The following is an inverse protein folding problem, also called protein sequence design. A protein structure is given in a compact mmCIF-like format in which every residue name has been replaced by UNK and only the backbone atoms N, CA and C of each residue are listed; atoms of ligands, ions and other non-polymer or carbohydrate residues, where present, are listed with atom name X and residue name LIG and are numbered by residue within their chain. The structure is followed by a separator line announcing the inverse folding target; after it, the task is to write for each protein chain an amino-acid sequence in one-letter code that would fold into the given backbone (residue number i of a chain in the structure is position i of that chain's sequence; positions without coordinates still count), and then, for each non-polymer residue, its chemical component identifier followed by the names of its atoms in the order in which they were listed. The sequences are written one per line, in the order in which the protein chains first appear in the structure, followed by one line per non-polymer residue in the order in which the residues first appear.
data_IF_775137583558
#
_entry.id   IF_775137583558
#
_cell.length_a   1.000
_cell.length_b   1.000
_cell.length_c   1.000
_cell.angle_alpha   90.00
_cell.angle_beta   90.00
_cell.angle_gamma   90.00
#
_symmetry.space_group_name_H-M   'P 1'
#
loop_
_entity.id
_entity.type
_entity.pdbx_description
1 polymer ?
#
# COMPACT_ATOMS: atom_id res chain seq x y z
N UNK A 1 14.35 8.61 19.67
CA UNK A 1 13.48 8.04 19.50
C UNK A 1 14.06 6.59 20.53
N UNK A 2 12.77 6.35 21.29
CA UNK A 2 13.26 5.19 21.98
C UNK A 2 13.08 3.77 21.45
N UNK A 3 14.06 3.60 20.85
CA UNK A 3 14.22 1.79 19.73
C UNK A 3 13.16 0.78 20.85
N UNK A 4 12.12 0.49 20.35
CA UNK A 4 11.93 -1.25 21.08
C UNK A 4 12.70 -2.06 21.18
N UNK A 5 12.62 -2.34 22.60
CA UNK A 5 13.63 -3.62 22.92
C UNK A 5 13.35 -4.78 21.77
N UNK A 6 15.11 -5.16 21.96
CA UNK A 6 14.87 -6.38 21.20
C UNK A 6 13.67 -8.04 21.61
N UNK A 7 13.93 -7.64 23.07
CA UNK A 7 12.77 -9.05 23.56
C UNK A 7 11.39 -8.51 23.44
N UNK A 8 10.70 -7.11 23.29
CA UNK A 8 9.47 -6.93 23.14
C UNK A 8 9.04 -7.44 20.99
N UNK A 9 10.25 -7.34 20.61
CA UNK A 9 10.14 -7.72 19.10
C UNK A 9 10.04 -9.18 18.74
N UNK A 10 11.05 -9.74 19.35
CA UNK A 10 10.75 -11.59 19.86
C UNK A 10 9.50 -11.92 20.56
N UNK A 11 9.22 -11.08 21.38
CA UNK A 11 7.79 -11.82 21.86
C UNK A 11 6.64 -11.76 20.92
N UNK A 12 6.50 -10.38 19.92
CA UNK A 12 5.14 -10.17 19.60
C UNK A 12 5.79 -10.99 18.18
N UNK A 13 7.13 -11.13 17.61
CA UNK A 13 6.74 -12.25 16.42
C UNK A 13 7.15 -13.87 16.78
N UNK A 14 7.33 -14.41 18.16
CA UNK A 14 7.18 -15.45 18.36
C UNK A 14 5.82 -16.17 18.38
N UNK A 15 4.97 -14.73 18.37
CA UNK A 15 3.17 -15.42 18.47
C UNK A 15 3.08 -16.62 17.42
N UNK A 16 2.38 -17.27 17.41
CA UNK A 16 2.04 -18.24 16.49
C UNK A 16 0.87 -17.36 15.15
N UNK A 17 -0.02 -16.25 15.49
CA UNK A 17 -0.86 -15.58 14.34
C UNK A 17 0.18 -14.58 13.88
N UNK A 18 1.26 -14.13 14.43
CA UNK A 18 1.69 -13.38 13.86
C UNK A 18 2.86 -13.62 12.32
N UNK A 19 2.67 -12.65 11.53
CA UNK A 19 2.89 -13.14 9.81
C UNK A 19 3.82 -11.35 9.03
N UNK A 20 4.45 -11.85 8.85
CA UNK A 20 4.87 -11.07 7.55
C UNK A 20 3.89 -11.25 6.51
N UNK A 21 3.48 -9.96 5.63
CA UNK A 21 2.95 -10.04 4.74
C UNK A 21 2.55 -8.93 3.40
N UNK A 22 1.98 -9.34 2.46
CA UNK A 22 2.26 -8.75 1.22
C UNK A 22 0.68 -8.89 0.56
N UNK A 23 0.21 -7.54 0.31
CA UNK A 23 -0.88 -7.65 -0.39
C UNK A 23 -0.56 -7.01 -1.95
N UNK A 24 -1.26 -7.78 -3.28
CA UNK A 24 -0.60 -6.75 -4.52
C UNK A 24 -2.26 -7.33 -5.53
N UNK A 25 -2.17 -6.84 -6.66
CA UNK A 25 -3.13 -7.07 -7.27
C UNK A 25 -2.42 -7.91 -8.73
N UNK A 26 -3.23 -8.98 -8.83
CA UNK A 26 -2.05 -10.07 -10.07
C UNK A 26 -4.11 -10.15 -11.03
N UNK A 27 -3.23 -9.75 -12.29
CA UNK A 27 -4.12 -9.40 -13.53
C UNK A 27 -3.97 -11.10 -14.20
N UNK A 28 -4.73 -12.00 -14.00
CA UNK A 28 -5.27 -13.12 -14.65
C UNK A 28 -5.29 -12.57 -16.45
N UNK A 29 -4.83 -13.30 -17.56
CA UNK A 29 -4.62 -13.42 -18.80
C UNK A 29 -5.39 -14.31 -19.78
N UNK A 30 -6.11 -14.09 -20.45
CA UNK A 30 -5.92 -14.97 -21.66
C UNK A 30 -4.03 -15.67 -22.26
N UNK A 31 -3.75 -17.29 -22.48
CA UNK A 31 -2.92 -17.39 -23.01
C UNK A 31 -2.66 -17.07 -25.04
N UNK A 32 -3.86 -16.50 -25.43
CA UNK A 32 -3.41 -15.93 -26.85
C UNK A 32 -2.90 -14.14 -26.70
N UNK A 33 -3.12 -13.60 -25.59
CA UNK A 33 -2.98 -12.48 -25.48
C UNK A 33 -1.57 -12.00 -25.65
N UNK A 34 -0.80 -13.03 -24.72
CA UNK A 34 0.85 -12.80 -25.06
C UNK A 34 1.61 -12.66 -26.92
N UNK A 35 1.24 -12.62 -27.49
CA UNK A 35 1.58 -12.47 -28.44
C UNK A 35 1.17 -10.45 -28.53
N UNK A 36 0.46 -10.00 -28.08
CA UNK A 36 -0.17 -8.38 -28.26
C UNK A 36 1.05 -7.34 -27.34
N UNK A 37 2.10 -6.74 -27.85
CA UNK A 37 2.80 -5.94 -27.40
C UNK A 37 2.74 -5.19 -26.85
N UNK A 38 1.33 -4.43 -26.40
CA UNK A 38 0.88 -3.56 -25.81
C UNK A 38 0.62 -4.42 -24.00
N UNK A 39 0.04 -5.83 -24.38
CA UNK A 39 0.20 -6.72 -23.06
C UNK A 39 1.10 -7.36 -22.60
N UNK A 40 1.96 -7.52 -23.39
CA UNK A 40 3.44 -7.86 -23.35
C UNK A 40 4.33 -6.87 -22.05
N UNK A 41 4.08 -5.51 -22.35
CA UNK A 41 5.01 -4.33 -21.42
C UNK A 41 4.35 -4.21 -20.14
N UNK A 42 2.96 -4.88 -20.25
CA UNK A 42 2.25 -4.27 -19.09
C UNK A 42 2.67 -5.84 -18.22
N UNK A 43 3.03 -7.13 -18.72
CA UNK A 43 3.36 -8.14 -17.79
C UNK A 43 4.71 -7.47 -17.35
N UNK A 44 5.77 -6.94 -18.25
CA UNK A 44 7.18 -7.16 -17.31
C UNK A 44 6.80 -5.65 -16.14
N UNK A 45 6.12 -5.13 -16.51
CA UNK A 45 5.54 -3.99 -15.25
C UNK A 45 5.28 -4.98 -14.03
N UNK A 46 3.99 -5.73 -14.54
CA UNK A 46 3.40 -6.55 -13.12
C UNK A 46 4.15 -7.52 -12.63
N UNK A 47 5.79 -7.75 -13.40
CA UNK A 47 6.24 -8.71 -12.87
C UNK A 47 7.50 -7.82 -11.94
N UNK A 48 7.95 -6.63 -12.34
CA UNK A 48 8.50 -5.80 -11.21
C UNK A 48 8.29 -5.37 -10.05
N UNK A 49 6.86 -5.20 -9.88
CA UNK A 49 6.15 -5.25 -8.95
C UNK A 49 6.44 -5.92 -8.15
N UNK A 50 6.17 -7.52 -8.76
CA UNK A 50 6.06 -8.82 -7.85
C UNK A 50 7.59 -9.00 -7.22
N UNK A 51 8.68 -8.46 -8.33
CA UNK A 51 10.18 -8.30 -7.56
C UNK A 51 10.42 -7.61 -6.07
N UNK A 52 9.44 -6.10 -6.47
CA UNK A 52 9.68 -5.37 -5.51
C UNK A 52 8.81 -6.26 -4.26
N UNK A 53 7.60 -6.88 -4.64
CA UNK A 53 6.93 -7.04 -3.54
C UNK A 53 7.57 -8.43 -2.37
N UNK A 54 8.58 -9.10 -3.57
CA UNK A 54 9.52 -10.28 -2.83
C UNK A 54 10.52 -9.23 -2.04
N UNK A 55 11.22 -8.49 -2.24
CA UNK A 55 12.29 -8.06 -2.04
C UNK A 55 11.84 -7.60 -0.36
N UNK A 56 10.56 -6.82 -0.63
CA UNK A 56 10.62 -5.89 0.63
C UNK A 56 9.97 -7.56 1.62
N UNK A 57 9.13 -8.67 1.58
CA UNK A 57 9.01 -9.90 2.51
C UNK A 57 10.94 -10.18 2.91
N UNK A 58 11.80 -10.42 2.12
CA UNK A 58 13.10 -10.70 2.63
C UNK A 58 13.06 -9.60 3.27
N UNK A 59 13.20 -8.63 3.29
CA UNK A 59 13.87 -7.29 4.05
C UNK A 59 13.54 -7.63 5.47
N UNK A 60 11.63 -7.55 5.49
CA UNK A 60 11.12 -8.06 6.93
C UNK A 60 11.40 -8.83 7.25
N UNK A 61 11.62 -10.07 6.84
CA UNK A 61 12.56 -11.52 7.29
C UNK A 61 13.61 -11.25 8.04
N UNK A 62 14.51 -10.62 7.06
CA UNK A 62 15.75 -9.74 7.54
C UNK A 62 15.91 -9.42 9.17
N UNK A 63 14.77 -8.36 9.04
CA UNK A 63 14.38 -7.16 10.36
C UNK A 63 13.96 -8.20 11.72
N UNK A 64 13.57 -9.30 11.22
CA UNK A 64 13.14 -10.15 12.36
C UNK A 64 14.08 -11.13 12.94
N UNK A 65 15.22 -11.17 12.11
CA UNK A 65 15.62 -12.27 12.27
C UNK A 65 15.34 -13.85 11.53
N UNK A 66 14.17 -14.07 11.12
CA UNK A 66 13.70 -14.90 10.08
C UNK A 66 14.34 -15.94 9.24
N UNK A 67 15.78 -15.92 9.55
CA UNK A 67 16.51 -16.41 8.46
C UNK A 67 16.37 -17.69 7.88
N UNK A 68 15.61 -18.73 8.29
CA UNK A 68 14.88 -19.94 6.96
C UNK A 68 13.99 -19.19 6.20
N UNK A 69 13.18 -18.02 6.58
CA UNK A 69 12.29 -17.64 5.71
C UNK A 69 13.52 -16.19 4.78
N UNK A 70 13.63 -16.16 5.22
CA UNK A 70 15.34 -15.61 4.15
C UNK A 70 15.46 -16.32 3.43
N UNK A 71 16.56 -17.58 3.34
CA UNK A 71 17.49 -18.54 2.67
C UNK A 71 15.53 -19.04 1.71
N UNK A 72 14.55 -19.09 2.10
CA UNK A 72 13.64 -19.56 1.31
C UNK A 72 13.19 -18.28 0.12
N UNK A 73 12.86 -17.55 0.56
CA UNK A 73 12.71 -16.04 -0.17
C UNK A 73 13.38 -15.88 -1.09
N UNK A 74 14.98 -15.82 -0.40
CA UNK A 74 16.12 -15.71 -1.89
C UNK A 74 15.99 -16.73 -3.03
N UNK A 75 15.76 -18.14 -2.91
CA UNK A 75 15.56 -18.98 -3.37
C UNK A 75 14.83 -19.66 -4.01
N UNK A 76 13.45 -18.80 -3.74
CA UNK A 76 12.23 -19.52 -3.97
C UNK A 76 11.27 -17.93 -4.24
N UNK A 77 11.63 -16.99 -3.40
CA UNK A 77 10.39 -15.97 -3.39
C UNK A 77 9.80 -15.79 -4.43
N UNK A 78 10.61 -15.25 -5.79
CA UNK A 78 10.26 -15.21 -6.99
C UNK A 78 9.01 -15.92 -7.63
N UNK A 79 9.70 -17.43 -7.47
CA UNK A 79 8.57 -18.77 -7.80
C UNK A 79 7.67 -18.86 -7.22
N UNK A 80 7.30 -18.58 -5.94
CA UNK A 80 5.89 -18.25 -5.54
C UNK A 80 4.97 -17.22 -5.42
N UNK A 81 5.82 -16.05 -5.78
CA UNK A 81 4.78 -14.80 -5.95
C UNK A 81 4.44 -14.78 -7.82
N UNK A 82 5.30 -15.45 -8.65
CA UNK A 82 4.73 -15.71 -10.18
C UNK A 82 3.99 -16.93 -10.20
N UNK A 83 4.46 -18.00 -9.85
CA UNK A 83 3.95 -19.32 -10.47
C UNK A 83 3.06 -19.96 -9.04
N UNK A 84 3.34 -19.67 -8.03
CA UNK A 84 2.48 -20.30 -6.98
C UNK A 84 1.14 -19.04 -6.98
N UNK A 85 1.30 -18.06 -7.65
CA UNK A 85 0.17 -17.09 -7.45
C UNK A 85 -0.61 -17.58 -8.76
N UNK A 86 -0.23 -17.64 -9.98
CA UNK A 86 -0.81 -18.12 -10.80
C UNK A 86 -1.81 -19.75 -11.01
N UNK A 87 -1.30 -20.71 -10.02
CA UNK A 87 -1.34 -21.90 -9.64
C UNK A 87 -3.02 -21.55 -8.76
N UNK A 88 -2.52 -20.89 -7.72
CA UNK A 88 -4.14 -20.89 -7.03
C UNK A 88 -4.78 -19.85 -7.26
N UNK A 89 -4.57 -18.92 -8.95
CA UNK A 89 -6.03 -18.53 -9.15
C UNK A 89 -6.65 -19.55 -10.42
N UNK A 90 -5.96 -20.82 -10.89
CA UNK A 90 -6.13 -21.36 -11.48
C UNK A 90 -7.09 -22.47 -10.98
N UNK A 91 -6.44 -22.59 -9.41
CA UNK A 91 -7.41 -23.43 -8.79
C UNK A 91 -8.43 -22.70 -8.04
N UNK A 92 -9.16 -21.40 -8.46
CA UNK A 92 -10.09 -20.42 -7.66
C UNK A 92 -11.14 -21.21 -8.09
N UNK A 93 -12.20 -21.69 -6.89
CA UNK A 93 -13.36 -22.54 -7.05
C UNK A 93 -14.69 -22.04 -8.14
N UNK A 94 -14.57 -21.20 -8.10
CA UNK A 94 -15.77 -19.73 -8.07
C UNK A 94 -15.27 -19.47 -10.28
N UNK A 95 -13.66 -19.58 -10.28
CA UNK A 95 -13.64 -18.98 -11.23
C UNK A 95 -12.69 -19.85 -12.30
N UNK A 96 -13.06 -20.82 -12.65
CA UNK A 96 -11.72 -21.81 -13.10
C UNK A 96 -12.05 -21.63 -14.47
N UNK A 97 -12.60 -20.92 -15.52
CA UNK A 97 -12.19 -20.49 -17.07
C UNK A 97 -11.21 -19.44 -16.66
N UNK A 98 -10.37 -18.99 -17.12
CA UNK A 98 -9.07 -18.08 -17.61
C UNK A 98 -10.44 -16.82 -18.46
N UNK A 99 -10.08 -15.33 -18.47
CA UNK A 99 -11.10 -14.67 -19.12
C UNK A 99 -10.57 -14.75 -20.92
N UNK A 100 -11.84 -14.59 -21.70
CA UNK A 100 -12.13 -14.39 -22.69
C UNK A 100 -10.65 -13.53 -23.68
N UNK A 101 -10.10 -13.85 -24.59
CA UNK A 101 -8.99 -13.16 -25.24
C UNK A 101 -9.19 -11.54 -25.12
N UNK A 102 -8.44 -10.82 -25.34
CA UNK A 102 -8.67 -9.57 -25.03
C UNK A 102 -9.61 -9.13 -23.81
N UNK A 103 -9.33 -9.80 -22.97
CA UNK A 103 -9.66 -9.06 -21.44
C UNK A 103 -9.22 -9.90 -20.28
N UNK A 104 -9.07 -9.16 -19.36
CA UNK A 104 -8.18 -9.63 -18.17
C UNK A 104 -8.87 -9.89 -16.45
N UNK A 105 -8.67 -10.79 -16.03
CA UNK A 105 -9.25 -10.75 -14.60
C UNK A 105 -8.58 -10.02 -13.05
N UNK A 106 -8.70 -8.93 -12.42
CA UNK A 106 -7.39 -8.93 -11.33
C UNK A 106 -8.57 -9.48 -10.21
N UNK A 107 -7.03 -10.21 -9.29
CA UNK A 107 -7.02 -10.83 -7.86
C UNK A 107 -6.51 -9.40 -6.90
N UNK A 108 -6.83 -9.64 -5.91
CA UNK A 108 -6.11 -9.02 -4.58
C UNK A 108 -6.09 -10.47 -4.22
N UNK A 109 -4.30 -10.53 -4.24
CA UNK A 109 -3.67 -11.30 -3.57
C UNK A 109 -3.17 -11.13 -2.47
N UNK A 110 -3.02 -11.51 -0.96
CA UNK A 110 -2.12 -11.68 -0.41
C UNK A 110 -1.62 -12.23 0.24
N UNK A 111 -0.60 -12.87 0.35
CA UNK A 111 0.89 -13.88 0.86
C UNK A 111 1.17 -13.31 1.88
N UNK A 112 0.14 -14.31 3.25
CA UNK A 112 1.09 -14.46 4.50
C UNK A 112 2.26 -15.51 4.72
N UNK A 113 3.33 -14.87 5.61
CA UNK A 113 4.63 -16.22 5.62
C UNK A 113 4.30 -15.84 7.42
N UNK A 114 4.21 -17.57 7.65
CA UNK A 114 4.68 -17.62 9.08
C UNK A 114 6.67 -17.51 9.73
N UNK A 115 6.65 -17.77 10.76
CA UNK A 115 8.35 -18.05 11.15
C UNK A 115 8.77 -19.01 10.57
N UNK A 116 8.19 -20.23 10.81
CA UNK A 116 8.24 -21.89 10.12
C UNK A 116 8.60 -21.83 8.88
N UNK A 117 8.30 -20.54 8.13
CA UNK A 117 8.28 -19.98 6.54
C UNK A 117 7.03 -21.14 6.03
N UNK A 118 5.95 -20.86 6.44
CA UNK A 118 4.79 -21.47 5.82
C UNK A 118 4.33 -20.28 5.03
N UNK A 119 3.76 -20.90 3.84
CA UNK A 119 3.37 -19.44 2.84
C UNK A 119 1.44 -19.40 2.60
N UNK A 120 0.94 -19.15 3.08
CA UNK A 120 -0.55 -18.93 3.01
C UNK A 120 -1.04 -18.07 2.04
N UNK A 121 -1.75 -18.39 0.54
CA UNK A 121 -1.98 -17.25 -0.37
C UNK A 121 -3.71 -17.03 -0.45
N UNK A 122 -3.87 -16.25 -0.07
CA UNK A 122 -5.38 -15.57 0.01
C UNK A 122 -5.85 -15.06 -1.36
N UNK A 123 -6.69 -14.71 -2.58
CA UNK A 123 -7.39 -14.44 -3.36
C UNK A 123 -9.11 -13.81 -3.03
N UNK A 124 -8.98 -12.86 -3.35
CA UNK A 124 -10.19 -11.94 -4.04
C UNK A 124 -10.52 -11.24 -5.46
N UNK A 125 -11.18 -12.08 -5.89
CA UNK A 125 -11.38 -11.11 -6.73
C UNK A 125 -12.00 -9.85 -7.30
N UNK A 126 -11.61 -9.17 -7.99
CA UNK A 126 -12.01 -7.58 -7.93
C UNK A 126 -12.98 -6.85 -8.61
N UNK A 127 -13.96 -7.61 -8.98
CA UNK A 127 -14.79 -7.90 -9.70
C UNK A 127 -14.80 -8.61 -11.47
N UNK A 128 -15.99 -8.31 -12.21
CA UNK A 128 -15.36 -8.87 -13.56
C UNK A 128 -14.62 -9.21 -14.67
N UNK A 129 -14.78 -9.98 -15.20
CA UNK A 129 -13.65 -9.74 -16.26
C UNK A 129 -14.10 -8.44 -17.29
N UNK A 130 -12.64 -7.33 -17.31
CA UNK A 130 -12.58 -6.19 -18.39
C UNK A 130 -11.63 -6.06 -19.22
N UNK A 131 -12.03 -5.53 -20.14
CA UNK A 131 -11.38 -5.48 -21.70
C UNK A 131 -10.10 -4.87 -21.17
N UNK A 132 -8.75 -4.81 -21.94
CA UNK A 132 -7.50 -4.22 -21.60
C UNK A 132 -7.87 -3.43 -22.08
N UNK A 133 -8.39 -2.51 -23.30
CA UNK A 133 -8.92 -1.28 -23.30
C UNK A 133 -8.54 -0.33 -21.57
N UNK A 134 -9.14 -0.79 -20.82
CA UNK A 134 -9.68 -0.21 -19.26
C UNK A 134 -8.15 -0.16 -18.95
N UNK A 135 -7.17 -0.81 -19.17
CA UNK A 135 -5.82 -0.98 -18.83
C UNK A 135 -5.50 0.98 -19.46
N UNK A 136 -5.93 1.42 -20.06
CA UNK A 136 -5.44 2.82 -20.19
C UNK A 136 -5.44 3.82 -19.13
N UNK A 137 -6.91 3.33 -18.06
CA UNK A 137 -7.69 4.75 -17.07
C UNK A 137 -7.52 3.82 -15.83
N UNK A 138 -6.40 2.22 -15.89
CA UNK A 138 -6.38 1.80 -14.50
C UNK A 138 -5.42 2.28 -13.89
N UNK A 139 -5.69 2.29 -12.17
CA UNK A 139 -5.23 2.88 -11.44
C UNK A 139 -3.50 2.55 -11.28
N UNK A 140 -2.96 1.81 -11.94
CA UNK A 140 -1.46 1.36 -11.88
C UNK A 140 -0.50 2.22 -13.41
N UNK A 141 -1.77 2.02 -14.30
CA UNK A 141 -1.20 2.59 -15.17
C UNK A 141 -1.49 4.59 -15.63
N UNK A 142 -2.66 5.11 -14.51
CA UNK A 142 -2.72 6.15 -14.34
C UNK A 142 -1.88 7.13 -13.66
N UNK A 143 -0.71 6.93 -13.87
CA UNK A 143 0.37 7.81 -13.43
C UNK A 143 0.14 9.12 -14.08
N UNK A 144 -1.12 9.64 -13.65
CA UNK A 144 -1.27 10.81 -13.98
C UNK A 144 -0.64 12.36 -12.74
N UNK A 145 -0.29 11.26 -11.81
CA UNK A 145 0.94 11.70 -10.60
C UNK A 145 2.22 12.13 -11.23
N UNK A 146 2.39 11.02 -12.33
CA UNK A 146 3.82 11.70 -13.50
C UNK A 146 4.16 13.08 -13.65
N UNK A 147 2.95 13.65 -14.54
CA UNK A 147 2.88 14.67 -15.06
C UNK A 147 1.75 15.79 -14.86
N UNK A 148 1.24 15.77 -14.14
CA UNK A 148 0.02 17.12 -13.75
C UNK A 148 0.52 17.89 -12.50
N UNK A 149 0.23 19.33 -12.67
CA UNK A 149 0.04 20.04 -11.82
C UNK A 149 -1.05 20.11 -11.19
N UNK A 150 -1.84 20.10 -10.00
CA UNK A 150 -2.80 19.88 -8.59
C UNK A 150 -4.09 20.33 -10.06
N UNK A 151 -3.79 21.61 -10.70
CA UNK A 151 -5.00 21.70 -11.36
C UNK A 151 -5.37 21.19 -12.50
N UNK A 152 -5.44 20.04 -12.44
CA UNK A 152 -5.64 19.32 -13.74
C UNK A 152 -6.22 17.51 -13.43
N UNK A 153 -5.87 17.45 -12.40
CA UNK A 153 -6.11 16.19 -11.17
C UNK A 153 -7.84 15.39 -11.39
N UNK A 154 -8.01 14.11 -11.43
CA UNK A 154 -9.31 14.26 -11.36
C UNK A 154 -9.55 14.04 -9.91
N UNK A 155 -11.15 14.82 -10.17
CA UNK A 155 -11.58 15.25 -8.27
C UNK A 155 -10.79 13.71 -7.77
N UNK A 156 -11.02 14.11 -5.94
CA UNK A 156 -10.41 13.08 -4.65
C UNK A 156 -11.63 12.13 -4.69
N UNK A 157 -11.33 10.73 -4.60
CA UNK A 157 -12.40 9.88 -4.73
C UNK A 157 -12.02 9.61 -3.27
N UNK A 158 -11.10 9.77 -2.29
CA UNK A 158 -10.95 9.50 -1.17
C UNK A 158 -10.97 10.79 -0.41
N UNK A 159 -11.68 10.57 0.53
CA UNK A 159 -11.81 11.52 1.54
C UNK A 159 -10.50 10.61 3.34
N UNK A 160 -9.77 11.69 3.52
CA UNK A 160 -8.50 11.45 4.40
C UNK A 160 -8.84 12.53 5.55
N UNK A 161 -8.65 11.52 6.65
CA UNK A 161 -8.90 12.40 7.87
C UNK A 161 -7.48 12.33 8.36
N UNK A 162 -7.34 13.01 9.60
CA UNK A 162 -5.77 13.13 10.12
C UNK A 162 -6.20 12.35 11.38
N UNK A 163 -5.43 10.88 11.76
CA UNK A 163 -5.49 11.03 13.38
C UNK A 163 -5.34 11.80 14.28
N UNK A 164 -6.01 11.48 15.54
CA UNK A 164 -6.16 11.84 16.90
C UNK A 164 -4.96 11.28 17.47
N UNK A 165 -4.29 10.23 17.68
CA UNK A 165 -3.39 9.63 18.73
C UNK A 165 -2.25 9.92 17.49
N UNK A 166 -0.87 10.21 17.79
CA UNK A 166 0.80 10.09 17.40
C UNK A 166 0.77 8.33 17.33
N UNK A 167 1.49 7.46 16.29
CA UNK A 167 1.62 6.49 15.92
C UNK A 167 3.46 6.58 15.72
N UNK A 168 3.59 5.85 17.00
CA UNK A 168 5.73 5.99 17.51
C UNK A 168 5.81 5.04 16.03
N UNK A 169 7.11 5.44 15.57
CA UNK A 169 7.89 5.45 14.61
C UNK A 169 8.48 3.69 15.16
N UNK A 170 7.96 2.38 14.35
CA UNK A 170 8.87 1.22 14.86
C UNK A 170 9.13 0.24 13.98
N UNK A 171 9.47 -1.03 14.22
CA UNK A 171 10.22 -1.61 13.33
C UNK A 171 8.72 -2.41 12.82
N UNK A 172 7.64 -2.90 13.14
CA UNK A 172 6.10 -2.93 12.79
C UNK A 172 5.56 -1.84 11.92
N UNK A 173 5.92 -0.38 12.07
CA UNK A 173 5.48 0.47 10.76
C UNK A 173 6.40 0.54 9.83
N UNK A 174 7.47 0.36 9.57
CA UNK A 174 8.44 -0.41 9.04
C UNK A 174 8.04 -1.39 7.96
N UNK A 175 7.72 -2.32 8.51
CA UNK A 175 7.16 -3.57 7.59
C UNK A 175 6.00 -4.07 8.15
N UNK A 176 5.49 -4.69 6.76
CA UNK A 176 4.46 -4.69 6.24
C UNK A 176 4.02 -6.46 7.46
N UNK A 177 3.04 -6.44 8.41
CA UNK A 177 2.78 -7.55 9.38
C UNK A 177 1.71 -7.46 9.59
N UNK A 178 1.07 -8.44 10.63
CA UNK A 178 -0.46 -8.88 10.97
C UNK A 178 -0.24 -8.22 12.28
N UNK A 179 1.04 -7.40 12.86
CA UNK A 179 1.18 -6.58 14.01
C UNK A 179 0.48 -5.33 13.86
N UNK A 180 -1.03 -4.69 13.59
CA UNK A 180 -1.67 -3.76 13.35
C UNK A 180 -2.64 -3.04 14.05
N UNK A 181 -2.38 -3.43 15.30
CA UNK A 181 -3.40 -2.69 16.58
C UNK A 181 -3.12 -1.20 16.36
N UNK A 182 -2.28 -0.61 15.64
CA UNK A 182 -1.65 0.89 15.70
C UNK A 182 -3.18 1.57 14.31
N UNK A 183 -2.57 0.83 13.28
CA UNK A 183 -3.48 1.04 12.17
C UNK A 183 -4.88 0.87 11.80
N UNK A 184 -5.60 -0.23 13.19
CA UNK A 184 -6.58 -0.61 13.14
C UNK A 184 -7.76 -0.07 14.31
N UNK A 185 -6.71 0.80 15.37
CA UNK A 185 -7.44 1.47 15.92
C UNK A 185 -7.54 3.20 15.86
N UNK A 186 -6.62 3.42 14.90
CA UNK A 186 -6.60 4.87 14.11
C UNK A 186 -7.96 4.81 13.21
N UNK A 187 -7.76 3.54 12.75
CA UNK A 187 -9.01 3.48 11.42
C UNK A 187 -10.51 3.55 12.45
N UNK A 188 -10.32 2.98 13.02
CA UNK A 188 -11.72 2.82 14.38
C UNK A 188 -11.61 4.26 14.82
N UNK A 189 -10.88 4.93 15.51
CA UNK A 189 -10.95 6.63 15.85
C UNK A 189 -11.65 7.30 14.83
N UNK A 190 -11.10 7.41 13.53
CA UNK A 190 -12.10 7.59 12.56
C UNK A 190 -13.40 7.31 12.17
N UNK A 191 -14.11 6.05 12.42
CA UNK A 191 -15.03 5.31 11.81
C UNK A 191 -14.99 5.00 11.07
N UNK A 192 -13.88 4.63 10.19
CA UNK A 192 -13.94 4.14 8.89
C UNK A 192 -12.94 2.63 8.69
N UNK A 193 -13.19 1.74 9.78
CA UNK A 193 -13.22 0.51 9.56
C UNK A 193 -13.48 -0.09 8.34
N UNK A 194 -15.08 -0.09 8.22
CA UNK A 194 -15.48 -0.47 7.01
C UNK A 194 -15.68 -0.37 5.59
N UNK A 195 -14.76 0.71 5.64
CA UNK A 195 -14.70 1.23 4.26
C UNK A 195 -12.99 1.34 3.55
N UNK A 196 -13.22 0.82 2.13
CA UNK A 196 -12.23 0.56 1.21
C UNK A 196 -11.12 1.85 1.73
N UNK A 197 -9.78 1.76 1.52
CA UNK A 197 -9.26 3.03 1.09
C UNK A 197 -9.05 3.86 -0.07
N UNK A 198 -9.59 3.45 -0.86
CA UNK A 198 -10.51 4.18 -2.10
C UNK A 198 -11.52 5.35 -1.78
N UNK A 199 -12.03 5.48 -0.40
CA UNK A 199 -13.08 5.51 -0.26
C UNK A 199 -12.90 6.74 0.94
N UNK A 200 -12.42 6.13 1.73
CA UNK A 200 -11.24 6.40 2.95
C UNK A 200 -10.51 6.18 3.79
N UNK A 201 -9.67 7.18 4.36
CA UNK A 201 -8.01 7.01 4.96
C UNK A 201 -7.88 7.57 6.05
N UNK A 202 -6.99 7.38 6.82
CA UNK A 202 -6.46 8.44 8.27
C UNK A 202 -4.67 8.51 7.79
N UNK A 203 -4.25 9.46 7.73
CA UNK A 203 -3.33 10.08 7.96
C UNK A 203 -2.58 9.56 9.44
N UNK A 204 -1.46 8.88 9.35
CA UNK A 204 -0.86 8.66 10.12
C UNK A 204 0.45 9.50 10.55
N UNK A 205 0.76 10.53 11.89
CA UNK A 205 1.84 10.97 12.07
C UNK A 205 2.58 10.49 13.52
N UNK A 206 4.10 10.60 13.08
CA UNK A 206 4.67 10.44 14.41
C UNK A 206 5.01 11.26 15.58
N UNK A 207 5.69 11.48 16.75
CA UNK A 207 5.70 11.70 17.68
C UNK A 207 6.79 13.56 17.74
N UNK A 208 7.30 13.40 16.37
CA UNK A 208 7.68 14.76 15.91
C UNK A 208 6.86 16.02 15.42
N UNK A 209 5.01 14.79 15.03
CA UNK A 209 4.46 15.85 14.44
C UNK A 209 4.67 15.67 12.49
N UNK A 210 5.62 14.92 12.38
CA UNK A 210 5.29 14.28 10.99
C UNK A 210 4.87 13.38 10.39
N UNK A 211 3.94 13.47 9.19
CA UNK A 211 3.45 12.68 8.43
C UNK A 211 3.92 11.34 8.11
N UNK A 212 3.65 10.21 8.45
CA UNK A 212 4.47 8.70 7.61
C UNK A 212 4.11 8.46 6.96
N UNK A 213 2.72 8.16 6.94
CA UNK A 213 1.40 7.18 6.09
C UNK A 213 0.55 7.42 6.07
N UNK A 214 -0.28 6.98 5.50
CA UNK A 214 -1.99 6.22 5.52
C UNK A 214 -2.47 5.50 5.73
N UNK A 215 -3.45 4.94 6.75
CA UNK A 215 -3.78 3.47 7.38
C UNK A 215 -3.59 2.03 6.51
N UNK A 216 -3.60 2.39 5.60
CA UNK A 216 -3.57 1.16 4.48
C UNK A 216 -2.46 1.59 2.96
N UNK A 217 -2.23 2.57 3.02
CA UNK A 217 -1.54 3.71 2.06
C UNK A 217 -0.69 4.54 2.04
N UNK A 218 0.93 3.99 0.90
CA UNK A 218 1.51 5.46 0.90
C UNK A 218 1.33 6.85 0.77
N UNK A 219 1.51 7.97 1.42
CA UNK A 219 1.02 9.18 0.69
C UNK A 219 1.78 10.13 -0.25
N UNK A 220 1.15 11.15 -0.68
CA UNK A 220 2.33 11.48 -1.49
C UNK A 220 1.65 13.53 -1.33
N UNK A 221 2.85 14.64 -1.27
CA UNK A 221 1.98 15.61 -1.11
C UNK A 221 2.76 16.14 -2.45
N UNK A 222 1.81 17.28 -3.12
CA UNK A 222 2.64 18.06 -3.82
C UNK A 222 3.22 19.46 -3.51
N UNK A 223 3.99 19.14 -3.19
CA UNK A 223 5.20 20.72 -2.81
C UNK A 223 5.85 20.94 -3.67
N UNK A 224 6.31 22.90 -4.27
CA UNK A 224 7.51 22.98 -4.93
C UNK A 224 7.67 22.50 -6.31
N UNK A 225 5.74 22.39 -7.04
CA UNK A 225 6.23 21.28 -8.41
C UNK A 225 6.58 19.86 -8.29
N UNK A 226 6.54 19.31 -7.40
CA UNK A 226 6.85 18.02 -7.29
C UNK A 226 5.98 17.04 -5.92
N UNK A 227 5.67 16.23 -6.32
CA UNK A 227 5.90 15.30 -5.61
C UNK A 227 6.76 14.68 -4.36
N UNK A 228 6.38 14.36 -2.79
CA UNK A 228 7.11 14.50 -1.95
C UNK A 228 6.19 13.22 -0.91
N UNK A 229 6.57 12.55 -0.55
CA UNK A 229 6.52 10.95 -0.01
C UNK A 229 7.12 11.66 1.47
N UNK A 230 6.66 10.81 2.60
CA UNK A 230 7.06 11.02 3.67
C UNK A 230 8.56 10.18 3.65
N UNK A 231 9.41 10.79 4.63
CA UNK A 231 11.18 9.96 5.06
C UNK A 231 10.98 8.92 4.86
N UNK A 232 11.83 7.94 5.15
CA UNK A 232 11.82 6.53 5.52
C UNK A 232 11.74 6.45 6.90
N UNK A 233 12.94 7.66 7.17
CA UNK A 233 13.19 7.78 9.01
C UNK A 233 11.89 8.38 9.45
N UNK A 234 11.15 8.88 8.97
CA UNK A 234 9.54 9.44 9.64
C UNK A 234 8.58 8.02 10.66
N UNK A 235 9.27 6.78 9.72
CA UNK A 235 8.94 5.29 10.31
C UNK A 235 7.41 4.49 9.96
N UNK A 236 6.79 5.37 8.65
CA UNK A 236 6.02 4.66 7.68
C UNK A 236 6.51 3.57 6.87
N UNK A 237 5.56 2.39 6.29
CA UNK A 237 5.58 1.24 5.63
C UNK A 237 6.75 1.61 4.34
N UNK A 238 7.68 0.89 4.09
CA UNK A 238 8.29 1.00 2.75
C UNK A 238 7.63 0.57 2.12
N UNK A 239 6.36 0.87 1.33
CA UNK A 239 5.42 0.55 0.37
C UNK A 239 6.51 -0.09 -0.92
N UNK A 240 5.62 -1.00 -1.83
CA UNK A 240 6.14 -1.39 -2.72
C UNK A 240 5.67 -0.35 -4.17
N UNK A 241 4.75 0.44 -4.14
CA UNK A 241 4.49 1.46 -4.66
C UNK A 241 5.13 2.89 -4.74
N UNK A 242 5.83 3.13 -3.41
CA UNK A 242 6.31 4.10 -3.44
C UNK A 242 8.12 3.89 -3.51
N UNK A 243 8.08 2.61 -3.47
CA UNK A 243 10.09 2.23 -4.48
C UNK A 243 9.22 2.28 -5.78
N UNK A 244 8.32 2.16 -6.21
CA UNK A 244 8.22 2.16 -7.74
C UNK A 244 8.23 3.97 -8.08
N UNK A 245 7.86 4.70 -7.14
CA UNK A 245 7.57 6.77 -7.62
C UNK A 245 9.08 6.69 -7.21
N UNK A 246 9.99 6.38 -6.22
CA UNK A 246 10.93 7.04 -5.95
C UNK A 246 11.93 6.53 -7.20
N UNK A 247 12.27 5.04 -7.33
CA UNK A 247 13.21 4.68 -8.53
C UNK A 247 12.83 5.25 -9.54
N UNK A 248 11.77 5.65 -9.91
CA UNK A 248 11.65 6.31 -11.25
C UNK A 248 11.76 7.92 -11.12
N UNK A 249 11.67 8.46 -10.35
CA UNK A 249 12.02 9.82 -10.27
C UNK A 249 10.36 10.43 -9.92
N UNK A 250 9.46 9.72 -9.91
CA UNK A 250 7.74 10.66 -9.56
C UNK A 250 7.92 11.47 -8.35
N UNK A 251 8.65 10.44 -7.69
CA UNK A 251 8.37 11.55 -6.11
C UNK A 251 9.67 11.81 -5.37
N UNK A 252 9.86 12.49 -4.33
CA UNK A 252 11.20 12.86 -3.96
C UNK A 252 10.75 12.55 -1.86
N UNK A 253 11.70 11.54 -1.56
CA UNK A 253 11.76 11.88 0.13
C UNK A 253 11.29 13.13 1.13
N UNK A 254 10.48 13.41 1.65
CA UNK A 254 10.69 14.65 2.47
C UNK A 254 10.59 14.47 3.56
N UNK A 255 10.28 15.55 4.43
CA UNK A 255 9.87 15.28 5.66
C UNK A 255 8.36 16.40 5.84
N UNK A 256 7.45 15.77 5.84
CA UNK A 256 5.98 16.99 6.08
C UNK A 256 5.17 17.12 7.69
N UNK A 257 4.87 18.34 7.84
CA UNK A 257 4.62 18.47 9.25
C UNK A 257 3.03 18.48 9.47
N UNK A 258 2.45 18.12 10.16
CA UNK A 258 1.50 18.06 10.62
C UNK A 258 0.79 19.57 10.40
N UNK A 259 1.50 20.63 10.70
CA UNK A 259 1.18 22.03 10.47
C UNK A 259 1.16 22.46 9.06
N UNK A 260 1.90 21.50 7.95
CA UNK A 260 2.04 21.99 6.85
C UNK A 260 0.78 21.62 5.59
N UNK A 261 -0.23 20.95 6.64
CA UNK A 261 -1.46 20.30 5.54
C UNK A 261 -2.60 21.22 5.78
N UNK A 262 -3.37 21.02 4.89
CA UNK A 262 -4.36 22.26 4.77
C UNK A 262 -5.70 21.63 4.46
N UNK A 263 -6.67 22.01 4.83
CA UNK A 263 -8.19 21.20 4.42
C UNK A 263 -8.41 21.45 3.21
N UNK A 264 -9.28 20.38 2.61
CA UNK A 264 -9.26 20.77 0.93
C UNK A 264 -8.02 20.02 0.15
N UNK A 265 -6.99 19.99 0.50
CA UNK A 265 -5.60 19.43 -0.02
C UNK A 265 -5.73 18.47 -0.91
N UNK A 266 -5.67 18.01 -1.93
CA UNK A 266 -5.73 17.18 -2.83
C UNK A 266 -3.98 16.44 -2.58
N UNK A 267 -4.23 15.30 -2.13
CA UNK A 267 -2.80 13.78 -2.18
C UNK A 267 -3.29 12.78 -2.45
N UNK A 268 -2.07 12.49 -3.21
CA UNK A 268 -2.07 11.08 -3.73
C UNK A 268 -1.60 9.92 -3.02
N UNK A 269 -2.25 9.24 -2.69
CA UNK A 269 -2.35 7.88 -2.27
C UNK A 269 -1.87 6.75 -3.09
N UNK A 270 -1.32 5.73 -2.07
CA UNK A 270 -0.91 4.37 -3.26
C UNK A 270 -0.72 3.20 -2.48
N UNK A 271 -1.22 1.87 -3.04
CA UNK A 271 -0.90 0.49 -2.48
C UNK A 271 -0.70 -0.47 -3.13
N UNK A 272 -0.02 -1.51 -2.92
CA UNK A 272 0.07 -2.23 -3.96
C UNK A 272 -1.17 -2.76 -4.67
N UNK A 273 -2.12 -3.01 -3.82
CA UNK A 273 -3.57 -3.62 -3.88
C UNK A 273 -4.37 -2.78 -4.99
N UNK A 274 -4.64 -1.41 -4.85
CA UNK A 274 -5.18 -0.70 -5.11
C UNK A 274 -4.87 0.64 -6.30
N UNK A 275 -3.22 0.59 -6.16
CA UNK A 275 -2.81 1.03 -7.45
C UNK A 275 -2.17 2.89 -6.97
N UNK A 276 -2.37 3.72 -7.78
CA UNK A 276 -2.46 4.99 -7.28
C UNK A 276 -4.08 5.47 -7.34
N UNK A 277 -4.51 6.86 -6.65
CA UNK A 277 -5.60 7.20 -6.46
C UNK A 277 -5.65 8.59 -5.77
N UNK A 278 -6.39 9.20 -5.57
CA UNK A 278 -6.55 10.64 -5.00
C UNK A 278 -7.21 10.91 -3.69
N UNK A 279 -6.84 11.82 -2.77
CA UNK A 279 -7.78 12.09 -1.64
C UNK A 279 -7.88 13.52 -1.31
N UNK A 280 -8.70 14.25 -0.77
CA UNK A 280 -9.36 15.15 0.09
C UNK A 280 -8.68 15.23 1.27
N UNK A 281 -7.73 15.97 1.86
CA UNK A 281 -7.78 16.22 2.90
C UNK A 281 -8.99 17.17 3.91
N UNK A 282 -9.90 16.63 4.90
CA UNK A 282 -10.76 16.72 5.89
C UNK A 282 -9.96 16.66 7.15
N UNK A 283 -9.90 18.23 7.82
CA UNK A 283 -9.83 18.37 8.54
C UNK A 283 -10.77 18.67 9.34
N UNK A 284 -11.07 18.16 10.95
CA UNK A 284 -12.20 18.60 11.83
C UNK A 284 -11.95 20.07 12.02
N UNK A 285 -13.09 21.12 11.54
CA UNK A 285 -13.18 22.08 11.80
C UNK A 285 -13.29 22.28 13.70
N UNK A 286 -12.31 22.88 13.67
CA UNK A 286 -12.34 23.03 15.65
C UNK A 286 -14.06 23.92 15.67
N UNK A 287 -14.84 24.08 15.74
CA UNK A 287 -15.96 24.74 16.41
C UNK A 287 -15.37 25.72 17.48
N UNK A 288 -14.51 26.89 17.36
CA UNK A 288 -14.53 27.83 17.51
C UNK A 288 -15.82 28.50 17.78
N UNK A 289 -16.18 27.75 18.76
CA UNK A 289 -17.84 28.30 19.34
C UNK A 289 -17.55 29.45 20.61
N UNK A 290 -17.19 30.64 20.03
CA UNK A 290 -17.95 31.71 21.17
C UNK A 290 -16.52 31.75 22.81
N UNK A 291 -15.78 32.21 23.17
CA UNK A 291 -15.91 33.06 23.88
C UNK A 291 -16.46 34.58 23.33
N UNK A 292 -17.82 34.94 23.82
CA UNK A 292 -17.94 36.24 23.85
C UNK A 292 -18.84 36.35 25.18
N UNK A 293 -17.23 37.19 25.68
CA UNK A 293 -17.48 37.80 27.34
C UNK A 293 -17.95 39.81 27.02
N UNK A 294 -19.58 40.09 27.28
CA UNK A 294 -19.83 40.84 27.37
C UNK A 294 -21.22 41.02 28.46
N UNK A 295 -21.43 41.58 29.44
CA UNK A 295 -20.66 42.76 29.91
C UNK A 295 -22.20 42.85 30.28
#
# INVERSE_FOLDING_TARGET
MAKQSEEEIVAITSRPEFRIFTTLRFNQWNDADFRHEGITMRKLFDSQLLDYHCDRLIASARAFTWTEVVALLEREGKTYLYAGIDRAVSQYPMTPKKPAQGFFRAYRVRLNISREATIDITLAPMGDDKPWAELQSDNFNNFQLRNMAIGSMPPATCTVGIDKVATPATTFTTHKTSYRDVYDAARDRSGITEFPPTQYEVLLYNNDNEITEASLSTVYFYREGRWVTPAADCGGNIGVTRRLMLENGHAVEGRISMADLAHGEIVGLSNGARGFFTGELQMDRHSDGETSASG
#
